data_IF_102896982545
#
_entry.id   IF_102896982545
#
_cell.length_a   1.000
_cell.length_b   1.000
_cell.length_c   1.000
_cell.angle_alpha   90.00
_cell.angle_beta   90.00
_cell.angle_gamma   90.00
#
_symmetry.space_group_name_H-M   'P 1'
#
loop_
_entity.id
_entity.type
_entity.pdbx_description
1 polymer ?
#
# COMPACT_ATOMS: atom_id res chain seq x y z
N UNK A 1 -7.15 12.92 -5.11
CA UNK A 1 -5.74 13.03 -5.26
C UNK A 1 -4.82 12.45 -4.51
N UNK A 2 -5.27 12.81 -2.68
CA UNK A 2 -4.35 12.82 -1.81
C UNK A 2 -3.38 11.39 -0.98
N UNK A 3 -4.16 10.36 -1.56
CA UNK A 3 -3.83 9.36 -1.85
C UNK A 3 -2.86 8.55 -2.58
N UNK A 4 -3.16 9.45 -4.09
CA UNK A 4 -1.82 8.92 -5.05
C UNK A 4 -1.05 10.04 -4.94
N UNK A 5 -0.77 10.86 -4.87
CA UNK A 5 0.29 11.92 -4.48
C UNK A 5 1.09 12.50 -3.45
N UNK A 6 1.62 11.16 -3.01
CA UNK A 6 2.17 11.19 -1.44
C UNK A 6 4.03 11.81 -1.75
N UNK A 7 4.38 12.58 -0.73
CA UNK A 7 5.77 13.24 -1.09
C UNK A 7 6.76 12.01 -0.99
N UNK A 8 7.84 12.64 -2.07
CA UNK A 8 9.20 11.55 -1.96
C UNK A 8 9.85 12.04 -2.00
N UNK A 9 11.18 11.98 -1.24
CA UNK A 9 12.22 12.80 -0.97
C UNK A 9 13.52 11.79 -0.88
N UNK A 10 14.98 12.03 -2.11
CA UNK A 10 15.62 11.48 -1.85
C UNK A 10 16.46 12.87 -1.30
N UNK A 11 17.79 12.42 -0.78
CA UNK A 11 18.98 13.04 -0.27
C UNK A 11 19.71 11.90 -0.37
N UNK A 12 20.75 11.84 -0.77
CA UNK A 12 22.07 11.15 -0.40
C UNK A 12 23.77 11.82 -0.93
N UNK A 13 24.15 12.75 -0.57
CA UNK A 13 25.12 13.44 -0.95
C UNK A 13 26.17 12.84 -1.20
N UNK A 14 26.86 11.47 -0.83
CA UNK A 14 27.85 10.59 -1.91
C UNK A 14 27.31 9.84 -2.85
N UNK A 15 26.47 9.91 -3.26
CA UNK A 15 25.45 9.43 -4.65
C UNK A 15 25.35 10.77 -5.59
N UNK A 16 25.73 12.05 -4.91
CA UNK A 16 25.39 13.32 -5.80
C UNK A 16 24.33 13.80 -5.85
N UNK A 17 23.08 13.21 -5.04
CA UNK A 17 21.73 14.07 -5.10
C UNK A 17 21.31 14.82 -3.84
N UNK A 18 21.72 16.01 -4.21
CA UNK A 18 21.90 16.99 -3.19
C UNK A 18 21.36 18.56 -4.27
N UNK A 19 20.84 19.32 -3.50
CA UNK A 19 20.26 20.71 -3.83
C UNK A 19 19.34 21.12 -4.42
N UNK A 20 18.00 19.98 -3.65
CA UNK A 20 16.80 20.10 -3.74
C UNK A 20 16.49 20.08 -5.90
N UNK A 21 15.37 19.25 -5.94
CA UNK A 21 15.18 19.65 -7.40
C UNK A 21 13.98 18.46 -7.47
N UNK A 22 12.72 19.05 -8.51
CA UNK A 22 11.73 18.43 -8.55
C UNK A 22 11.76 17.34 -9.39
N UNK A 23 11.41 16.33 -9.50
CA UNK A 23 11.28 15.57 -10.93
C UNK A 23 9.38 15.18 -10.84
N UNK A 24 9.76 15.58 -12.23
CA UNK A 24 7.93 15.90 -12.55
C UNK A 24 7.33 14.67 -13.20
N UNK A 25 8.75 13.93 -14.18
CA UNK A 25 7.57 12.52 -14.52
C UNK A 25 7.11 11.97 -14.06
N UNK A 26 6.32 11.27 -14.08
CA UNK A 26 5.02 10.30 -13.29
C UNK A 26 6.35 8.85 -13.14
N UNK A 27 6.31 8.85 -11.67
CA UNK A 27 6.76 7.78 -10.80
C UNK A 27 6.09 7.18 -10.23
N UNK A 28 6.26 5.80 -9.63
CA UNK A 28 5.37 5.02 -8.44
C UNK A 28 6.73 4.22 -7.18
N UNK A 29 6.27 3.80 -6.10
CA UNK A 29 6.77 2.61 -5.37
C UNK A 29 7.69 2.02 -6.18
N UNK A 30 6.71 1.24 -7.11
CA UNK A 30 7.57 0.41 -7.74
C UNK A 30 8.22 0.74 -8.76
N UNK A 31 9.22 1.79 -9.02
CA UNK A 31 10.08 2.05 -9.25
C UNK A 31 11.72 2.26 -8.26
N UNK A 32 11.24 1.87 -6.78
CA UNK A 32 12.14 2.73 -5.81
C UNK A 32 13.12 1.34 -5.97
N UNK A 33 12.93 0.08 -5.99
CA UNK A 33 13.48 -1.34 -5.86
C UNK A 33 14.92 -1.29 -7.09
N UNK A 34 14.13 -1.10 -8.40
CA UNK A 34 14.86 -1.10 -9.71
C UNK A 34 16.01 -0.50 -9.24
N UNK A 35 15.57 1.05 -8.55
CA UNK A 35 16.35 2.12 -8.74
C UNK A 35 17.31 2.41 -7.41
N UNK A 36 17.23 1.13 -6.31
CA UNK A 36 18.35 0.65 -5.16
C UNK A 36 18.84 0.38 -5.94
N UNK A 37 18.66 -0.68 -6.87
CA UNK A 37 19.53 -1.78 -7.42
C UNK A 37 20.41 -1.29 -8.25
N UNK A 38 20.31 -0.36 -9.13
CA UNK A 38 21.17 0.60 -10.06
C UNK A 38 21.88 1.21 -9.19
N UNK A 39 21.59 2.26 -8.78
CA UNK A 39 22.27 3.09 -8.01
C UNK A 39 23.45 2.81 -6.78
N UNK A 40 22.59 1.34 -6.53
CA UNK A 40 24.09 0.91 -5.05
C UNK A 40 25.27 -0.42 -5.89
N UNK A 41 24.48 -0.39 -7.03
CA UNK A 41 25.26 -1.38 -8.03
C UNK A 41 25.16 -3.05 -7.44
N UNK A 42 24.00 -3.43 -7.11
CA UNK A 42 23.50 -4.46 -6.34
C UNK A 42 23.18 -5.44 -7.21
N UNK A 43 23.29 -6.84 -7.78
CA UNK A 43 23.15 -8.38 -8.73
C UNK A 43 21.35 -8.09 -8.15
N UNK A 44 20.24 -7.87 -9.06
CA UNK A 44 18.93 -7.95 -9.69
C UNK A 44 18.36 -9.54 -8.95
N UNK A 45 17.59 -9.80 -8.04
CA UNK A 45 17.23 -10.74 -7.77
C UNK A 45 17.30 -12.21 -9.30
N UNK A 46 17.38 -13.45 -9.23
CA UNK A 46 17.41 -14.03 -10.11
C UNK A 46 15.50 -14.47 -10.17
N UNK A 47 15.18 -14.42 -11.67
CA UNK A 47 13.91 -14.49 -11.95
C UNK A 47 12.84 -13.77 -11.25
N UNK A 48 13.36 -12.92 -10.79
CA UNK A 48 12.26 -11.24 -10.65
C UNK A 48 11.99 -10.61 -11.82
N UNK A 49 11.01 -10.37 -12.39
CA UNK A 49 10.22 -9.33 -13.22
C UNK A 49 9.81 -8.11 -12.20
N UNK A 50 10.88 -7.06 -12.33
CA UNK A 50 10.07 -5.73 -11.97
C UNK A 50 8.92 -5.09 -12.68
N UNK A 51 7.87 -4.57 -12.17
CA UNK A 51 6.97 -3.74 -13.09
C UNK A 51 7.45 -2.38 -13.17
N UNK A 52 8.61 -1.76 -12.18
CA UNK A 52 8.85 -0.60 -12.30
C UNK A 52 10.14 -0.34 -12.98
N UNK A 53 10.20 1.03 -13.25
CA UNK A 53 11.62 1.24 -13.85
C UNK A 53 12.53 1.78 -13.09
N UNK A 54 13.70 1.94 -13.08
CA UNK A 54 14.64 2.45 -12.46
C UNK A 54 14.72 4.13 -12.54
N UNK A 55 14.33 4.95 -11.82
CA UNK A 55 14.42 6.34 -12.30
C UNK A 55 15.75 7.05 -11.71
N UNK A 56 17.13 6.51 -11.72
CA UNK A 56 18.20 7.14 -11.72
C UNK A 56 18.63 8.37 -12.93
N UNK A 57 18.13 8.21 -13.83
CA UNK A 57 18.40 9.09 -14.75
C UNK A 57 17.54 9.98 -14.26
N UNK A 58 16.72 10.19 -14.08
CA UNK A 58 15.60 11.68 -13.29
C UNK A 58 16.37 12.34 -12.30
N UNK A 59 16.80 11.07 -11.42
CA UNK A 59 17.34 11.65 -10.33
C UNK A 59 18.66 12.06 -10.41
N UNK A 60 19.28 11.97 -11.37
CA UNK A 60 20.67 12.98 -11.93
C UNK A 60 20.59 13.77 -12.88
N UNK A 61 19.08 14.18 -12.92
CA UNK A 61 18.83 15.19 -14.19
C UNK A 61 18.91 15.04 -15.77
N UNK A 62 18.90 14.27 -16.10
CA UNK A 62 18.85 13.30 -17.51
C UNK A 62 16.97 13.70 -17.77
N UNK A 63 17.31 14.66 -18.97
CA UNK A 63 15.23 15.59 -19.22
C UNK A 63 14.88 14.57 -19.48
N UNK A 64 13.25 15.69 -19.66
CA UNK A 64 12.04 14.37 -19.99
C UNK A 64 11.91 13.92 -21.02
N UNK A 65 12.23 14.44 -22.13
CA UNK A 65 12.61 13.76 -23.40
C UNK A 65 12.73 12.52 -23.77
N UNK A 66 13.34 11.90 -22.86
CA UNK A 66 13.89 10.27 -22.89
C UNK A 66 13.21 9.58 -22.19
N UNK A 67 12.34 10.54 -21.38
CA UNK A 67 11.82 9.27 -19.78
C UNK A 67 10.02 9.18 -21.02
N UNK A 68 9.59 7.70 -21.10
CA UNK A 68 8.79 7.19 -22.05
C UNK A 68 7.38 8.13 -20.93
N UNK A 69 5.88 7.95 -21.75
CA UNK A 69 4.86 8.10 -21.50
C UNK A 69 4.47 6.82 -21.21
N UNK A 70 4.60 6.57 -19.43
CA UNK A 70 3.86 4.98 -19.14
C UNK A 70 2.97 5.46 -18.49
N UNK A 71 2.14 4.07 -18.29
CA UNK A 71 1.18 3.68 -17.89
C UNK A 71 1.62 3.28 -16.47
N UNK A 72 0.65 3.40 -15.44
CA UNK A 72 0.66 3.43 -14.03
C UNK A 72 -0.96 2.98 -12.96
N UNK A 73 -0.74 2.03 -12.63
CA UNK A 73 -2.23 1.60 -11.73
C UNK A 73 -1.88 1.84 -10.37
N UNK A 74 -2.71 2.19 -9.87
CA UNK A 74 -3.47 2.46 -8.56
C UNK A 74 -4.64 1.38 -8.08
N UNK A 75 -4.65 0.53 -7.58
CA UNK A 75 -6.04 -0.31 -6.88
C UNK A 75 -6.23 -0.58 -5.12
N UNK A 76 -6.57 -0.34 -4.73
CA UNK A 76 -7.66 -0.48 -3.85
C UNK A 76 -8.43 -1.43 -3.14
N UNK A 77 -8.25 -3.00 -3.13
CA UNK A 77 -9.19 -3.62 -2.68
C UNK A 77 -9.47 -3.61 -1.15
N UNK A 78 -8.79 -4.06 -0.59
CA UNK A 78 -9.40 -4.30 0.89
C UNK A 78 -10.02 -5.08 1.21
N UNK A 79 -10.21 -5.94 0.19
CA UNK A 79 -11.25 -7.01 0.57
C UNK A 79 -10.67 -7.94 -0.42
N UNK A 80 -11.32 -9.66 0.62
CA UNK A 80 -10.97 -11.13 0.56
C UNK A 80 -10.58 -11.51 -1.16
N UNK A 81 -11.51 -11.30 -2.04
CA UNK A 81 -12.15 -11.12 -3.12
C UNK A 81 -11.59 -10.16 -4.25
N UNK A 82 -10.59 -9.97 -5.17
CA UNK A 82 -10.51 -9.13 -5.61
C UNK A 82 -11.59 -8.34 -6.82
N UNK A 83 -12.11 -7.29 -6.92
CA UNK A 83 -13.11 -6.55 -7.67
C UNK A 83 -12.66 -5.83 -8.58
N UNK A 84 -13.00 -6.11 -10.10
CA UNK A 84 -11.76 -5.65 -10.81
C UNK A 84 -12.89 -3.47 -10.98
N UNK A 85 -11.67 -2.78 -11.39
CA UNK A 85 -12.03 -1.78 -11.45
C UNK A 85 -12.98 -1.01 -10.49
N UNK A 86 -12.35 -2.01 -8.69
CA UNK A 86 -12.78 -1.42 -7.37
C UNK A 86 -11.79 -0.23 -7.22
N UNK A 87 -12.03 0.89 -6.79
CA UNK A 87 -11.30 2.06 -6.15
C UNK A 87 -10.12 2.00 -7.30
N UNK A 88 -9.66 1.86 -8.08
CA UNK A 88 -8.78 1.69 -9.35
C UNK A 88 -8.45 3.02 -10.12
N UNK A 89 -7.40 3.44 -10.64
CA UNK A 89 -7.13 4.54 -11.61
C UNK A 89 -5.79 3.93 -12.00
N UNK A 90 -5.97 4.31 -13.34
CA UNK A 90 -5.08 3.94 -14.16
C UNK A 90 -4.81 5.69 -15.21
N UNK A 91 -3.23 5.37 -14.80
CA UNK A 91 -2.42 7.16 -14.60
C UNK A 91 -1.42 6.79 -15.96
N UNK A 92 -1.43 8.17 -16.92
CA UNK A 92 -0.01 8.50 -17.38
C UNK A 92 0.10 9.95 -16.66
N UNK A 93 1.43 10.65 -17.44
CA UNK A 93 1.82 11.82 -17.36
C UNK A 93 0.18 12.84 -17.07
N UNK A 94 -0.34 12.90 -18.08
CA UNK A 94 -1.64 13.77 -18.62
C UNK A 94 -2.58 13.35 -17.74
N UNK A 95 -3.23 11.61 -18.16
CA UNK A 95 -4.41 11.12 -18.23
C UNK A 95 -4.23 10.61 -16.64
N UNK A 96 -5.98 10.75 -15.80
CA UNK A 96 -6.05 9.71 -15.14
C UNK A 96 -7.21 8.96 -15.46
N UNK A 97 -7.80 7.72 -15.68
CA UNK A 97 -9.05 7.48 -15.88
C UNK A 97 -9.54 6.53 -14.44
N UNK A 98 -10.60 7.01 -13.83
CA UNK A 98 -10.99 6.34 -12.42
C UNK A 98 -12.02 5.33 -12.70
N UNK A 99 -11.98 4.22 -11.87
CA UNK A 99 -13.02 3.03 -12.00
C UNK A 99 -13.30 2.84 -13.51
N UNK A 100 -12.25 2.93 -14.75
CA UNK A 100 -12.65 2.66 -16.04
C UNK A 100 -13.96 3.66 -16.42
N UNK A 101 -14.17 4.89 -15.78
CA UNK A 101 -15.38 5.69 -16.09
C UNK A 101 -15.04 7.25 -16.36
N UNK A 102 -14.65 7.32 -15.91
CA UNK A 102 -14.31 8.54 -15.62
C UNK A 102 -12.68 9.38 -15.93
N UNK A 103 -12.79 9.83 -17.18
CA UNK A 103 -11.13 10.75 -17.25
C UNK A 103 -11.18 11.98 -16.97
N UNK A 104 -10.10 12.48 -16.67
CA UNK A 104 -9.41 13.60 -16.58
C UNK A 104 -8.01 13.59 -17.01
N UNK A 105 -8.07 15.56 -17.43
CA UNK A 105 -6.75 15.82 -18.14
C UNK A 105 -5.59 16.57 -16.85
N UNK A 106 -4.92 15.72 -16.29
CA UNK A 106 -4.29 16.49 -15.15
C UNK A 106 -3.59 17.77 -15.25
N UNK A 107 -3.19 18.33 -16.64
CA UNK A 107 -2.61 19.32 -17.06
C UNK A 107 -3.90 20.78 -17.00
N UNK A 108 -5.00 20.38 -17.41
CA UNK A 108 -5.99 21.48 -17.81
C UNK A 108 -6.78 21.15 -16.06
N UNK A 109 -7.29 20.44 -15.91
CA UNK A 109 -7.80 19.90 -14.63
C UNK A 109 -7.36 19.22 -13.45
N UNK A 110 -6.17 19.45 -12.82
CA UNK A 110 -5.55 18.57 -12.03
C UNK A 110 -6.47 18.59 -10.51
N UNK A 111 -7.97 19.40 -10.14
CA UNK A 111 -8.61 19.18 -9.10
C UNK A 111 -9.93 17.84 -9.64
N UNK A 112 -9.87 17.40 -10.79
CA UNK A 112 -10.52 16.73 -11.24
C UNK A 112 -12.04 16.95 -11.21
N UNK A 113 -12.59 17.97 -11.56
CA UNK A 113 -14.04 18.66 -11.33
C UNK A 113 -14.33 18.13 -12.60
N UNK A 114 -13.71 18.00 -14.14
CA UNK A 114 -14.30 17.89 -15.60
C UNK A 114 -14.08 16.44 -16.08
N UNK A 115 -15.01 15.80 -15.95
CA UNK A 115 -15.23 14.31 -16.78
C UNK A 115 -14.60 14.53 -18.18
N UNK A 116 -14.14 14.08 -19.22
CA UNK A 116 -13.94 14.74 -20.28
C UNK A 116 -13.79 12.87 -21.14
N UNK A 117 -14.28 11.99 -20.54
CA UNK A 117 -14.12 10.59 -21.13
C UNK A 117 -14.84 10.71 -22.09
N UNK A 118 -15.95 11.16 -22.53
CA UNK A 118 -16.95 10.97 -23.57
C UNK A 118 -16.25 12.29 -25.04
N UNK A 119 -15.49 12.86 -24.63
CA UNK A 119 -14.59 13.53 -25.80
C UNK A 119 -13.33 13.07 -26.22
N UNK A 120 -12.52 12.24 -25.24
CA UNK A 120 -11.45 11.25 -25.22
C UNK A 120 -11.70 9.86 -25.54
N UNK A 121 -12.71 9.55 -26.32
CA UNK A 121 -12.43 7.76 -26.47
C UNK A 121 -11.49 6.82 -26.68
N UNK A 122 -10.34 7.31 -27.48
CA UNK A 122 -9.24 6.86 -27.84
C UNK A 122 -8.57 6.73 -26.60
N UNK A 123 -8.47 7.35 -25.59
CA UNK A 123 -7.63 7.58 -24.39
C UNK A 123 -8.37 6.55 -23.33
N UNK A 124 -9.87 6.40 -23.20
CA UNK A 124 -10.89 5.94 -22.79
C UNK A 124 -10.10 4.71 -22.34
N UNK A 125 -10.01 4.01 -24.39
CA UNK A 125 -9.54 2.61 -24.61
C UNK A 125 -8.23 2.03 -24.51
N UNK A 126 -7.12 3.04 -24.30
CA UNK A 126 -6.25 2.87 -24.44
C UNK A 126 -5.95 2.41 -23.17
N UNK A 127 -6.18 3.23 -22.10
CA UNK A 127 -6.26 3.13 -20.41
C UNK A 127 -7.02 1.54 -20.10
N UNK A 128 -8.33 1.58 -20.22
CA UNK A 128 -8.68 0.13 -20.44
C UNK A 128 -8.00 -0.84 -20.81
N UNK A 129 -7.82 -0.76 -21.71
CA UNK A 129 -6.59 -2.27 -22.67
C UNK A 129 -5.74 -2.38 -21.58
N UNK A 130 -5.02 -1.59 -21.05
CA UNK A 130 -3.66 -1.63 -20.11
C UNK A 130 -4.14 -2.41 -18.98
N UNK A 131 -5.57 -1.61 -18.36
CA UNK A 131 -5.94 -2.35 -17.55
C UNK A 131 -6.63 -3.98 -17.29
N UNK A 132 -7.43 -4.07 -18.31
CA UNK A 132 -7.64 -5.18 -18.74
C UNK A 132 -6.39 -6.13 -18.62
N UNK A 133 -5.16 -6.20 -19.54
CA UNK A 133 -4.24 -6.60 -19.40
C UNK A 133 -3.06 -6.71 -18.10
N UNK A 134 -3.19 -5.62 -17.71
CA UNK A 134 -2.90 -5.84 -16.37
C UNK A 134 -3.29 -7.12 -15.05
N UNK A 135 -4.50 -6.58 -15.03
CA UNK A 135 -6.12 -7.38 -14.29
C UNK A 135 -5.39 -8.68 -14.57
N UNK A 136 -5.94 -9.01 -15.87
CA UNK A 136 -5.29 -10.64 -16.46
C UNK A 136 -4.16 -11.36 -16.14
N UNK A 137 -3.43 -10.39 -16.06
CA UNK A 137 -2.10 -11.18 -15.83
C UNK A 137 -1.86 -11.64 -13.76
N UNK A 138 -2.78 -10.82 -13.47
CA UNK A 138 -2.80 -10.83 -11.73
C UNK A 138 -3.45 -12.23 -11.48
N UNK A 139 -5.00 -12.60 -12.10
CA UNK A 139 -5.68 -13.16 -12.07
C UNK A 139 -5.25 -14.41 -11.37
N UNK A 140 -4.36 -15.33 -11.90
CA UNK A 140 -3.69 -16.52 -11.08
C UNK A 140 -3.35 -16.43 -10.01
N UNK A 141 -2.46 -15.26 -9.03
CA UNK A 141 -2.25 -14.38 -7.80
C UNK A 141 -3.44 -14.63 -6.92
N UNK A 142 -4.62 -14.41 -7.28
CA UNK A 142 -5.61 -14.05 -6.33
C UNK A 142 -6.16 -14.99 -5.91
N UNK A 143 -5.90 -16.40 -6.65
CA UNK A 143 -6.21 -17.75 -5.83
C UNK A 143 -5.12 -18.79 -4.82
N UNK A 144 -4.11 -17.76 -4.83
CA UNK A 144 -2.85 -18.16 -4.60
C UNK A 144 -2.72 -18.11 -2.48
N UNK A 145 -2.99 -18.92 -2.16
CA UNK A 145 -3.53 -18.83 -0.55
C UNK A 145 -1.23 -18.46 -0.05
N UNK A 146 -1.07 -17.18 0.60
CA UNK A 146 0.27 -16.61 1.00
C UNK A 146 0.04 -17.09 2.48
N UNK A 147 0.82 -18.42 2.97
CA UNK A 147 0.89 -18.80 4.62
C UNK A 147 1.84 -17.68 5.20
N UNK A 148 1.29 -17.33 6.30
CA UNK A 148 2.86 -16.80 7.29
C UNK A 148 4.10 -18.18 7.19
N UNK A 149 4.70 -17.74 7.50
CA UNK A 149 5.94 -19.26 7.53
C UNK A 149 6.40 -18.65 8.99
N UNK A 150 5.87 -19.67 9.76
CA UNK A 150 6.39 -19.74 11.55
C UNK A 150 7.41 -20.87 11.50
N UNK A 151 8.45 -20.53 12.30
CA UNK A 151 10.04 -21.50 12.29
C UNK A 151 10.42 -21.16 11.42
N UNK A 152 10.61 -20.56 10.67
CA UNK A 152 11.91 -19.91 9.44
C UNK A 152 13.14 -19.31 10.01
N UNK A 153 14.17 -19.57 9.50
CA UNK A 153 15.05 -19.25 10.53
C UNK A 153 15.29 -17.52 9.80
N UNK A 154 15.62 -16.67 10.81
CA UNK A 154 15.60 -15.41 10.53
C UNK A 154 14.13 -14.84 10.41
N UNK A 155 13.26 -15.31 10.55
CA UNK A 155 11.78 -15.09 10.73
C UNK A 155 11.29 -15.55 12.50
N UNK A 156 11.87 -15.69 13.51
CA UNK A 156 11.14 -15.64 14.66
C UNK A 156 11.78 -15.17 15.31
N UNK A 157 10.75 -14.07 16.65
CA UNK A 157 9.20 -14.59 16.56
C UNK A 157 8.49 -14.09 14.90
N UNK A 158 7.65 -14.67 14.81
CA UNK A 158 6.91 -13.99 13.98
C UNK A 158 5.41 -13.73 14.52
N UNK A 159 4.95 -12.36 13.77
CA UNK A 159 4.07 -11.27 14.46
C UNK A 159 3.14 -11.28 13.63
N UNK A 160 1.96 -11.77 14.02
CA UNK A 160 0.45 -11.77 13.71
C UNK A 160 -0.28 -10.70 13.24
N UNK A 161 -0.56 -9.71 12.80
CA UNK A 161 -1.07 -9.13 12.65
C UNK A 161 -2.96 -8.62 12.66
N UNK A 162 -3.63 -7.69 13.15
CA UNK A 162 -4.42 -7.70 12.82
C UNK A 162 -5.34 -7.70 11.07
N UNK A 163 -4.04 -6.84 10.37
CA UNK A 163 -3.97 -6.79 8.71
C UNK A 163 -3.86 -7.99 8.42
N UNK A 164 -3.44 -8.95 8.81
CA UNK A 164 -3.13 -10.66 8.14
C UNK A 164 -4.13 -11.06 8.63
N UNK A 165 -5.76 -10.81 8.95
CA UNK A 165 -6.69 -11.59 10.14
C UNK A 165 -7.86 -11.85 8.68
N UNK A 166 -7.83 -12.85 8.65
CA UNK A 166 -9.28 -13.51 7.60
C UNK A 166 -10.21 -13.54 8.44
N UNK A 167 -11.24 -12.45 8.00
CA UNK A 167 -12.39 -12.52 8.69
C UNK A 167 -13.41 -12.28 7.68
N UNK A 168 -14.74 -12.89 8.01
CA UNK A 168 -16.34 -12.54 7.60
C UNK A 168 -16.48 -11.47 7.31
N UNK A 169 -16.02 -10.64 8.56
CA UNK A 169 -16.87 -9.16 8.60
C UNK A 169 -15.39 -7.91 8.90
N UNK A 170 -15.91 -6.72 8.90
CA UNK A 170 -14.34 -5.56 9.54
C UNK A 170 -13.51 -6.37 10.33
N UNK A 171 -11.73 -5.76 9.64
CA UNK A 171 -10.70 -6.20 10.36
C UNK A 171 -11.07 -4.73 11.43
N UNK A 172 -10.41 -5.16 12.55
CA UNK A 172 -10.10 -4.05 13.62
C UNK A 172 -9.02 -3.54 13.07
N UNK A 173 -8.77 -2.35 12.29
CA UNK A 173 -7.48 -2.02 12.01
C UNK A 173 -6.99 -0.60 12.40
N UNK A 174 -8.00 0.23 13.31
CA UNK A 174 -7.26 1.35 13.75
C UNK A 174 -7.51 1.19 14.99
N UNK A 175 -7.02 2.02 15.97
CA UNK A 175 -7.31 2.23 17.47
C UNK A 175 -8.58 2.75 18.05
N UNK A 176 -9.73 3.30 17.29
CA UNK A 176 -10.74 3.40 17.76
C UNK A 176 -11.73 1.76 17.95
N UNK A 177 -11.40 0.74 16.57
CA UNK A 177 -11.45 -0.34 17.21
C UNK A 177 -11.24 -1.12 17.77
N UNK A 178 -9.89 -1.31 18.11
CA UNK A 178 -9.45 -1.93 19.41
C UNK A 178 -9.45 -1.49 20.78
N UNK A 179 -10.08 -0.04 20.84
CA UNK A 179 -10.40 0.53 22.16
C UNK A 179 -12.34 0.49 21.86
N UNK A 180 -13.04 0.55 20.92
CA UNK A 180 -14.14 0.26 21.16
C UNK A 180 -14.82 -1.40 20.60
N UNK A 181 -13.86 -2.15 21.09
CA UNK A 181 -14.16 -3.97 20.86
C UNK A 181 -15.49 -4.46 21.68
N UNK A 182 -16.40 -3.28 22.20
CA UNK A 182 -17.50 -3.80 23.34
C UNK A 182 -18.61 -3.70 22.56
N UNK A 183 -18.64 -2.69 21.40
CA UNK A 183 -19.98 -1.84 20.74
C UNK A 183 -19.78 -2.87 19.21
N UNK A 184 -19.05 -3.38 19.07
CA UNK A 184 -18.59 -3.96 18.12
C UNK A 184 -19.21 -5.55 17.90
N UNK A 185 -19.75 -6.02 17.09
CA UNK A 185 -20.34 -7.46 16.75
C UNK A 185 -19.06 -7.95 16.80
N UNK A 186 -18.77 -8.98 17.84
CA UNK A 186 -17.71 -10.29 17.62
C UNK A 186 -17.86 -10.45 16.43
N UNK A 187 -16.04 -10.35 16.23
CA UNK A 187 -15.33 -11.02 15.28
C UNK A 187 -14.59 -12.42 15.22
N UNK A 188 -15.41 -12.95 14.28
CA UNK A 188 -14.04 -14.40 14.22
C UNK A 188 -13.46 -14.25 13.32
N UNK A 189 -12.40 -14.76 13.08
CA UNK A 189 -10.91 -14.87 12.16
C UNK A 189 -9.83 -15.36 12.26
N UNK A 190 -9.14 -15.83 11.23
CA UNK A 190 -8.00 -16.75 11.47
C UNK A 190 -7.02 -16.18 10.53
N UNK A 191 -5.65 -16.73 11.06
CA UNK A 191 -3.97 -16.31 10.17
C UNK A 191 -3.86 -17.64 9.01
N UNK A 192 -3.52 -17.29 7.91
CA UNK A 192 -3.47 -18.11 7.61
C UNK A 192 -1.71 -18.37 7.35
N UNK A 193 -1.05 -19.47 8.11
CA UNK A 193 0.06 -19.92 8.47
C UNK A 193 0.67 -21.02 7.52
N UNK A 194 2.04 -21.03 7.67
CA UNK A 194 2.75 -22.21 7.00
C UNK A 194 3.53 -22.59 7.91
N UNK A 195 3.52 -23.76 8.72
CA UNK A 195 4.77 -24.13 9.53
C UNK A 195 5.96 -24.62 8.74
N UNK A 196 7.06 -24.03 8.94
CA UNK A 196 7.88 -24.64 8.19
C UNK A 196 9.32 -25.56 8.65
N UNK A 197 9.26 -25.44 10.45
CA UNK A 197 9.95 -26.47 11.16
C UNK A 197 8.97 -26.72 12.24
N UNK A 198 9.51 -28.23 11.99
CA UNK A 198 8.92 -28.85 13.56
C UNK A 198 9.60 -28.34 15.02
N UNK A 199 8.77 -28.39 15.98
CA UNK A 199 9.18 -27.95 17.35
C UNK A 199 7.79 -27.46 18.22
N UNK A 200 7.88 -27.02 19.34
CA UNK A 200 7.00 -26.33 20.07
C UNK A 200 7.15 -24.56 20.06
N UNK A 201 6.06 -24.64 20.02
CA UNK A 201 5.50 -23.27 19.60
C UNK A 201 5.07 -22.36 20.88
N UNK A 202 5.57 -21.57 21.36
CA UNK A 202 4.74 -20.19 22.27
C UNK A 202 4.02 -19.59 21.17
N UNK A 203 2.92 -19.35 21.47
CA UNK A 203 1.85 -18.77 21.00
C UNK A 203 1.69 -16.90 22.31
N UNK A 204 2.19 -15.60 21.88
CA UNK A 204 1.52 -14.72 22.93
C UNK A 204 0.35 -13.85 22.11
N UNK A 205 -0.50 -13.91 23.08
CA UNK A 205 -2.02 -13.10 22.76
C UNK A 205 -1.75 -11.67 22.68
N UNK A 206 -1.64 -10.74 22.72
CA UNK A 206 -1.99 -9.40 22.71
C UNK A 206 -3.51 -8.68 22.28
N UNK A 207 -3.80 -7.40 22.90
CA UNK A 207 -4.68 -7.10 22.04
C UNK A 207 -3.75 -5.20 22.21
N UNK A 208 -3.02 -4.59 23.16
CA UNK A 208 -2.32 -3.32 22.94
C UNK A 208 -0.66 -3.98 22.83
N UNK A 209 -0.31 -2.82 21.92
CA UNK A 209 1.08 -2.93 21.67
C UNK A 209 2.20 -3.40 23.00
N UNK A 210 3.00 -4.26 22.41
CA UNK A 210 4.24 -4.93 23.81
C UNK A 210 4.95 -3.36 24.43
N UNK A 211 4.87 -2.57 24.20
CA UNK A 211 5.59 -1.13 24.33
C UNK A 211 4.44 -0.37 26.06
N UNK A 212 3.07 -0.81 25.84
CA UNK A 212 2.84 -0.09 26.77
C UNK A 212 2.53 -0.80 28.17
N UNK A 213 2.83 -2.75 27.77
CA UNK A 213 2.83 -3.61 29.05
C UNK A 213 2.00 -3.72 29.32
N UNK A 214 0.63 -3.28 28.76
CA UNK A 214 -0.76 -3.54 29.14
C UNK A 214 -1.46 -4.94 29.60
N UNK A 215 -2.34 -5.77 30.36
CA UNK A 215 -2.62 -6.98 30.27
C UNK A 215 -3.88 -6.72 28.99
N UNK A 216 -4.26 -7.94 28.41
CA UNK A 216 -5.15 -7.91 27.08
C UNK A 216 -6.35 -7.53 27.48
N UNK A 217 -6.70 -7.76 28.67
CA UNK A 217 -8.38 -7.42 29.08
C UNK A 217 -8.03 -5.90 29.85
N UNK A 218 -6.81 -5.05 30.31
CA UNK A 218 -6.61 -3.79 30.44
C UNK A 218 -7.23 -3.04 29.70
N UNK A 219 -7.74 -1.94 30.54
CA UNK A 219 -8.32 -0.85 29.38
C UNK A 219 -6.52 0.66 29.28
N UNK A 220 -6.34 1.30 28.43
CA UNK A 220 -5.61 2.02 28.36
C UNK A 220 -6.08 3.83 28.24
N UNK A 221 -5.80 4.92 29.16
CA UNK A 221 -6.16 5.72 29.38
C UNK A 221 -6.70 6.75 27.93
N UNK A 222 -6.83 7.35 27.84
CA UNK A 222 -6.77 8.53 26.68
C UNK A 222 -4.80 8.49 26.49
N UNK A 223 -4.96 8.75 25.10
CA UNK A 223 -3.19 9.49 24.45
C UNK A 223 -3.23 10.73 25.62
N UNK A 224 -2.16 11.07 25.64
CA UNK A 224 -1.28 12.36 25.95
C UNK A 224 -1.92 13.38 24.95
N UNK A 225 -2.07 15.04 25.22
CA UNK A 225 -2.13 15.76 24.03
C UNK A 225 -1.03 15.75 23.74
N UNK A 226 -1.12 16.11 21.86
CA UNK A 226 0.26 15.84 21.54
C UNK A 226 -0.08 17.68 20.44
N UNK A 227 1.15 18.48 20.49
CA UNK A 227 0.98 19.90 19.99
C UNK A 227 0.76 19.64 18.72
N UNK A 228 -0.29 20.36 17.99
CA UNK A 228 -0.37 20.20 16.52
C UNK A 228 -1.40 18.89 16.12
N UNK A 229 -1.86 17.85 16.96
CA UNK A 229 -2.38 16.69 16.61
C UNK A 229 -3.51 16.84 17.79
N UNK A 230 -5.15 16.54 17.03
CA UNK A 230 -6.27 16.16 17.58
C UNK A 230 -6.39 14.87 18.81
N UNK A 231 -6.20 14.79 20.19
CA UNK A 231 -5.57 14.07 20.91
C UNK A 231 -6.49 13.19 20.31
N UNK A 232 -6.49 11.44 21.08
CA UNK A 232 -7.49 10.39 20.89
C UNK A 232 -8.04 10.39 21.78
N UNK A 233 -9.63 10.89 21.95
CA UNK A 233 -10.43 10.71 23.10
C UNK A 233 -11.57 9.77 23.10
N UNK A 234 -10.75 8.24 21.99
CA UNK A 234 -12.62 7.62 22.20
C UNK A 234 -12.52 7.32 23.72
N UNK A 235 -13.86 7.08 24.13
CA UNK A 235 -14.58 6.56 25.34
C UNK A 235 -14.15 5.17 25.22
N UNK A 236 -13.11 5.11 26.39
CA UNK A 236 -12.67 3.45 27.26
C UNK A 236 -13.90 3.18 26.94
N UNK A 237 -13.66 1.52 26.37
CA UNK A 237 -14.34 0.27 26.40
C UNK A 237 -14.59 -0.41 27.50
N UNK A 238 -15.54 -0.87 27.75
CA UNK A 238 -15.31 -1.92 29.35
C UNK A 238 -14.02 -3.16 29.04
N UNK A 239 -13.82 -3.15 29.89
CA UNK A 239 -13.31 -4.57 29.71
C UNK A 239 -13.83 -5.75 29.24
N UNK A 240 -13.18 -6.35 28.61
CA UNK A 240 -13.28 -7.91 27.85
C UNK A 240 -13.25 -8.84 28.80
N UNK A 241 -14.34 -9.34 28.81
CA UNK A 241 -14.75 -10.55 30.16
C UNK A 241 -14.02 -11.65 30.00
#
# INVERSE_FOLDING_TARGET
DGGHRVPFFIHWPNGKLTGGRDVKPITAYVDVVPTLIEMCDVAAPKGVKFDGTSIKSLLHGVEKESWPDRILVTDSQRVKDPIKWRKSAVMTSRWRLNNGKELYDMDADPEQKKNVAATNPKVVDRLTSFYDDWWTELLPTFKQDVGIHLGAEGGNPATLTCHDWITTGSTPWNQSHVRMAQNSKAVTGFWNVKVVADGDYEVRIRRWPVETGAAIDQQLPPGADVPGQTPYRAKLGKPVP
#
